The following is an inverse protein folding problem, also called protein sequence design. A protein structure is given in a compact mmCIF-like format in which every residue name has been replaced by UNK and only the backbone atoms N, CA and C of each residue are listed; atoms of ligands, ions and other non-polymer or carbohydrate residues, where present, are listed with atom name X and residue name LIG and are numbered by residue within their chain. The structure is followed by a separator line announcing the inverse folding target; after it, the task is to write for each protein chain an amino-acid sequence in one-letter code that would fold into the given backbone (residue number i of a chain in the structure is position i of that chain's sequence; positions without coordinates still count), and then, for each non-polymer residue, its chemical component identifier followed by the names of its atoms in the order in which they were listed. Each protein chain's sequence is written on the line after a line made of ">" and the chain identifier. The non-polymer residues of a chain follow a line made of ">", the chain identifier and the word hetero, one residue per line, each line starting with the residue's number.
data_IF_867758148539
#
_entry.id   IF_867758148539
#
_cell.length_a   1.000
_cell.length_b   1.000
_cell.length_c   1.000
_cell.angle_alpha   90.00
_cell.angle_beta   90.00
_cell.angle_gamma   90.00
#
_symmetry.space_group_name_H-M   'P 1'
#
loop_
_entity.id
_entity.type
_entity.pdbx_description
1 polymer ?
#
# COMPACT_ATOMS: atom_id res chain seq x y z
N UNK A 1 7.70 1.61 21.81
CA UNK A 1 7.43 1.79 20.11
C UNK A 1 6.32 1.50 19.79
N UNK A 2 5.28 1.96 19.05
CA UNK A 2 4.93 1.72 17.82
C UNK A 2 5.73 1.45 16.29
N UNK A 3 5.37 0.83 15.88
CA UNK A 3 5.47 0.36 14.42
C UNK A 3 4.65 0.41 13.18
N UNK A 4 4.76 1.21 12.08
CA UNK A 4 4.12 0.97 10.91
C UNK A 4 3.94 0.19 9.95
N UNK A 5 3.51 -0.37 9.15
CA UNK A 5 3.59 -1.55 8.94
C UNK A 5 2.73 -1.48 7.06
N UNK A 6 1.87 -2.63 6.50
CA UNK A 6 2.25 -2.88 5.08
C UNK A 6 1.72 -1.52 4.20
N UNK A 7 0.62 -0.93 5.13
CA UNK A 7 -0.14 0.56 4.22
C UNK A 7 1.23 1.66 4.29
N UNK A 8 1.91 1.69 4.91
CA UNK A 8 2.89 2.89 4.67
C UNK A 8 4.32 2.34 4.11
N UNK A 9 4.45 1.31 3.76
CA UNK A 9 5.70 0.65 3.28
C UNK A 9 4.94 0.43 1.70
N UNK A 10 3.66 0.05 1.16
CA UNK A 10 3.91 0.22 -0.17
C UNK A 10 2.99 1.74 -0.68
N UNK A 11 2.63 3.00 0.32
CA UNK A 11 2.27 4.28 0.39
C UNK A 11 3.72 5.39 -0.09
N UNK A 12 5.14 4.36 0.36
CA UNK A 12 6.08 5.07 0.17
C UNK A 12 6.77 4.54 -1.27
N UNK A 13 6.12 3.39 -1.86
CA UNK A 13 6.35 3.29 -3.13
C UNK A 13 5.74 3.65 -4.28
N UNK A 14 4.26 4.16 -3.77
CA UNK A 14 3.40 4.88 -4.44
C UNK A 14 3.89 6.20 -4.42
N UNK A 15 4.28 6.94 -3.38
CA UNK A 15 4.67 8.58 -3.41
C UNK A 15 6.00 8.66 -4.15
N UNK A 16 6.85 7.58 -4.40
CA UNK A 16 8.19 7.69 -4.51
C UNK A 16 8.12 8.13 -6.52
N UNK A 17 6.93 7.40 -7.02
CA UNK A 17 7.19 7.40 -8.39
C UNK A 17 5.88 8.52 -8.95
N UNK A 18 5.13 8.35 -8.30
CA UNK A 18 3.55 9.37 -8.33
C UNK A 18 3.57 10.93 -7.96
N UNK A 19 4.80 11.07 -6.73
CA UNK A 19 4.42 12.08 -5.57
C UNK A 19 3.37 12.11 -4.82
N UNK A 20 2.59 11.34 -4.71
CA UNK A 20 1.52 11.29 -3.91
C UNK A 20 1.55 11.58 -2.43
N UNK A 21 0.96 12.68 -2.24
CA UNK A 21 1.29 13.41 -0.62
C UNK A 21 0.45 12.02 0.46
N UNK A 22 1.25 11.81 1.89
CA UNK A 22 0.98 11.19 2.43
C UNK A 22 0.05 10.45 2.84
N UNK A 23 -0.77 11.47 3.43
CA UNK A 23 -2.11 10.93 3.86
C UNK A 23 -2.99 10.54 2.57
N UNK A 24 -3.11 10.94 1.92
CA UNK A 24 -4.14 10.79 0.43
C UNK A 24 -3.22 9.57 0.11
N UNK A 25 -2.04 8.96 0.20
CA UNK A 25 -1.57 7.63 -0.45
C UNK A 25 -1.29 6.68 0.46
N UNK A 26 -1.72 6.88 1.71
CA UNK A 26 -1.86 5.79 2.99
C UNK A 26 -3.38 5.46 2.80
N UNK A 27 -4.16 6.88 2.64
CA UNK A 27 -5.68 6.30 1.38
C UNK A 27 -5.67 5.69 1.11
N UNK A 28 -5.40 5.51 -0.39
CA UNK A 28 -5.53 5.03 -1.72
C UNK A 28 -4.80 3.52 -1.14
N UNK A 29 -3.76 3.44 -0.52
CA UNK A 29 -3.57 2.02 -0.26
C UNK A 29 -3.96 1.16 0.74
N UNK A 30 -4.55 1.83 1.81
CA UNK A 30 -5.34 1.35 2.75
C UNK A 30 -6.66 0.83 2.27
N UNK A 31 -7.45 1.19 1.34
CA UNK A 31 -8.31 0.66 0.56
C UNK A 31 -8.01 -0.79 0.52
N UNK A 32 -7.08 -1.14 -0.25
CA UNK A 32 -6.83 -2.38 -0.79
C UNK A 32 -6.26 -3.38 0.11
N UNK A 33 -6.15 -2.91 1.40
CA UNK A 33 -5.72 -3.75 2.21
C UNK A 33 -6.49 -4.94 3.27
N UNK A 34 -7.44 -5.42 2.83
CA UNK A 34 -8.61 -5.84 3.48
C UNK A 34 -8.20 -7.31 3.57
N UNK A 35 -7.01 -8.06 2.82
CA UNK A 35 -6.25 -9.14 3.40
C UNK A 35 -5.54 -8.86 4.80
N UNK A 36 -4.55 -8.21 5.01
CA UNK A 36 -4.01 -7.56 6.07
C UNK A 36 -4.69 -7.01 7.29
N UNK A 37 -5.48 -6.04 6.89
CA UNK A 37 -6.49 -5.22 8.01
C UNK A 37 -8.08 -5.03 7.66
N UNK A 38 -8.64 -6.69 7.72
CA UNK A 38 -10.21 -6.83 7.19
C UNK A 38 -10.87 -5.63 7.83
N UNK A 39 -11.17 -5.72 9.64
CA UNK A 39 -11.49 -4.82 10.06
C UNK A 39 -11.26 -3.16 9.85
N UNK A 40 -10.17 -3.06 9.68
CA UNK A 40 -9.68 -1.88 9.73
C UNK A 40 -10.31 -1.04 8.23
N UNK A 41 -9.86 -1.72 7.32
CA UNK A 41 -10.55 -1.48 6.26
C UNK A 41 -12.20 -1.06 5.53
N UNK A 42 -13.04 -2.21 6.83
CA UNK A 42 -14.20 -1.97 6.57
C UNK A 42 -14.71 -0.74 7.19
N UNK A 43 -14.30 -0.67 8.52
CA UNK A 43 -14.32 0.62 9.44
C UNK A 43 -13.91 1.84 8.26
N UNK A 44 -12.73 2.28 7.81
CA UNK A 44 -12.44 3.12 6.57
C UNK A 44 -13.23 3.75 6.13
N UNK A 45 -13.88 2.34 5.18
CA UNK A 45 -14.88 2.50 4.22
C UNK A 45 -15.78 3.21 4.93
N UNK A 46 -16.60 2.59 5.90
CA UNK A 46 -17.64 3.19 6.49
C UNK A 46 -17.72 4.77 7.00
N UNK A 47 -16.27 4.82 7.43
CA UNK A 47 -15.97 6.46 6.96
C UNK A 47 -16.07 6.81 6.28
N UNK A 48 -15.43 6.59 5.08
CA UNK A 48 -15.48 7.20 3.82
C UNK A 48 -17.02 7.30 3.05
N UNK A 49 -17.68 6.39 3.73
CA UNK A 49 -19.27 7.02 2.72
C UNK A 49 -19.79 7.79 3.41
N UNK A 50 -19.75 8.01 5.01
CA UNK A 50 -20.64 8.52 5.91
C UNK A 50 -20.12 10.25 5.19
N UNK A 51 -18.91 10.40 5.67
CA UNK A 51 -18.60 11.70 5.14
C UNK A 51 -17.94 12.15 3.46
N UNK A 52 -18.73 11.14 2.69
CA UNK A 52 -18.65 11.44 0.92
C UNK A 52 -17.32 11.29 0.33
N UNK A 53 -16.34 10.52 0.63
CA UNK A 53 -15.43 10.85 0.35
C UNK A 53 -14.97 9.81 -0.50
N UNK A 54 -14.53 10.49 -2.06
CA UNK A 54 -13.69 9.66 -3.12
C UNK A 54 -12.37 9.31 -2.47
N UNK A 55 -11.83 8.09 -3.64
CA UNK A 55 -10.21 8.13 -3.49
C UNK A 55 -10.31 7.81 -4.61
N UNK A 56 -9.21 8.89 -5.28
CA UNK A 56 -8.94 8.72 -6.96
C UNK A 56 -8.35 6.91 -7.22
N UNK A 57 -8.65 7.15 -7.93
CA UNK A 57 -8.54 5.68 -8.55
C UNK A 57 -7.84 5.64 -9.98
N UNK A 58 -7.39 4.54 -10.54
CA UNK A 58 -6.65 3.69 -11.93
C UNK A 58 -5.03 4.87 -11.76
N UNK A 59 -4.67 5.31 -10.62
CA UNK A 59 -3.14 5.59 -10.42
C UNK A 59 -2.10 4.99 -11.42
N UNK A 60 -2.30 3.47 -10.95
CA UNK A 60 -1.19 2.58 -11.56
C UNK A 60 -1.59 2.64 -13.10
N UNK A 61 -2.53 2.97 -13.74
CA UNK A 61 -2.71 2.58 -15.19
C UNK A 61 -1.75 2.36 -16.72
N UNK A 62 -1.45 4.15 -16.04
CA UNK A 62 -0.48 4.37 -17.24
C UNK A 62 0.90 4.28 -17.06
N UNK A 63 1.25 3.69 -15.71
CA UNK A 63 3.29 3.29 -15.60
C UNK A 63 3.53 2.27 -16.48
N UNK A 64 4.42 2.50 -16.80
CA UNK A 64 5.54 2.17 -17.28
C UNK A 64 6.03 0.81 -16.29
N UNK A 65 6.37 -0.07 -16.83
CA UNK A 65 6.80 -1.55 -16.12
C UNK A 65 7.89 -0.82 -15.38
N UNK A 66 9.16 -0.44 -15.82
CA UNK A 66 10.11 -0.01 -14.73
C UNK A 66 9.66 0.67 -13.76
N UNK A 67 8.56 1.88 -13.92
CA UNK A 67 8.18 2.71 -13.11
C UNK A 67 7.29 1.34 -11.59
N UNK A 68 6.80 0.46 -11.74
CA UNK A 68 6.24 -0.68 -11.44
C UNK A 68 7.24 -1.33 -10.07
N UNK A 69 8.09 -1.66 -11.15
CA UNK A 69 9.29 -2.45 -10.68
C UNK A 69 9.95 -1.68 -9.52
N UNK A 70 10.29 -0.32 -10.02
CA UNK A 70 10.69 0.79 -8.94
C UNK A 70 9.91 1.03 -7.73
N UNK A 71 8.72 0.98 -7.72
CA UNK A 71 7.76 0.89 -6.82
C UNK A 71 7.81 -0.48 -6.07
N UNK A 72 7.62 -1.37 -6.58
CA UNK A 72 8.06 -2.58 -5.61
C UNK A 72 8.74 -2.67 -5.14
N UNK A 73 10.52 -2.26 -5.67
CA UNK A 73 11.57 -2.34 -4.75
C UNK A 73 11.69 -1.35 -3.80
N UNK A 74 11.28 -0.08 -3.92
CA UNK A 74 11.30 1.17 -2.75
C UNK A 74 10.26 0.59 -1.87
N UNK A 75 8.70 -0.37 -1.83
CA UNK A 75 8.56 -0.72 -0.61
C UNK A 75 9.16 -2.25 -0.19
N UNK A 76 9.53 -2.85 -0.96
CA UNK A 76 10.25 -4.07 -0.67
C UNK A 76 11.18 -3.83 0.38
N UNK A 77 12.61 -2.38 -0.13
CA UNK A 77 13.33 -2.05 0.91
C UNK A 77 13.34 -2.00 2.15
N UNK A 78 12.03 -1.79 3.04
CA UNK A 78 11.22 -1.16 3.80
C UNK A 78 11.65 -2.43 4.80
N UNK A 79 12.27 -3.00 4.99
CA UNK A 79 12.36 -4.49 5.84
C UNK A 79 11.85 -4.39 7.70
N UNK A 80 12.15 -3.34 8.43
CA UNK A 80 11.64 -3.30 9.72
C UNK A 80 9.65 -3.25 9.46
N UNK A 81 9.29 -2.58 8.37
CA UNK A 81 7.95 -2.43 8.53
C UNK A 81 7.10 -3.50 8.05
N UNK A 82 7.58 -4.38 7.32
CA UNK A 82 7.22 -5.78 6.72
C UNK A 82 7.22 -6.92 7.94
N UNK A 83 8.22 -6.47 8.48
CA UNK A 83 9.19 -7.33 9.56
C UNK A 83 7.94 -7.24 10.77
N UNK A 84 7.55 -5.68 11.10
CA UNK A 84 6.51 -5.76 12.02
C UNK A 84 5.32 -5.72 11.79
N UNK A 85 4.62 -6.10 10.33
CA UNK A 85 3.28 -6.48 10.14
C UNK A 85 3.23 -8.11 10.27
N UNK A 86 4.36 -8.89 9.37
CA UNK A 86 4.28 -9.93 8.82
C UNK A 86 5.00 -11.16 9.60
N UNK A 87 6.32 -10.53 10.48
CA UNK A 87 7.25 -11.51 11.38
C UNK A 87 8.39 -11.34 10.46
N UNK A 88 9.49 -12.43 10.71
CA UNK A 88 10.57 -12.46 10.43
C UNK A 88 10.52 -13.15 9.01
N UNK A 89 9.69 -14.07 8.81
CA UNK A 89 9.72 -14.67 7.47
C UNK A 89 8.80 -13.92 6.31
N UNK A 90 8.44 -12.26 6.21
CA UNK A 90 7.97 -11.51 5.90
C UNK A 90 8.06 -11.99 4.11
N UNK A 91 9.18 -12.20 3.94
CA UNK A 91 9.73 -12.12 2.73
C UNK A 91 9.04 -13.54 1.74
N UNK A 92 9.04 -14.37 2.61
CA UNK A 92 8.13 -15.45 1.72
C UNK A 92 6.32 -15.05 1.72
N UNK A 93 5.81 -14.00 2.37
CA UNK A 93 4.50 -13.50 2.44
C UNK A 93 4.57 -12.43 1.11
N UNK A 94 5.34 -11.65 1.76
CA UNK A 94 5.44 -10.62 0.70
C UNK A 94 6.01 -10.63 -0.63
N UNK A 95 5.99 -10.85 -1.50
CA UNK A 95 6.62 -11.94 -2.46
C UNK A 95 7.06 -10.44 -3.63
N UNK A 96 7.36 -10.07 -4.57
CA UNK A 96 7.49 -9.20 -5.73
C UNK A 96 6.38 -9.12 -6.68
N UNK A 97 5.94 -10.48 -6.69
CA UNK A 97 4.50 -11.01 -7.36
C UNK A 97 3.34 -10.33 -6.97
N UNK A 98 3.10 -10.08 -5.10
CA UNK A 98 2.52 -10.12 -4.51
C UNK A 98 1.72 -8.42 -4.47
N UNK A 99 3.26 -7.90 -4.34
CA UNK A 99 3.44 -6.72 -4.03
C UNK A 99 3.00 -5.88 -5.40
N UNK A 100 3.36 -6.73 -6.49
CA UNK A 100 2.76 -6.20 -7.81
C UNK A 100 1.54 -6.37 -8.26
N UNK A 101 0.81 -6.98 -7.44
CA UNK A 101 -0.73 -7.40 -7.61
C UNK A 101 -1.73 -6.29 -6.68
N UNK A 102 -0.90 -6.04 -5.77
CA UNK A 102 -1.58 -4.97 -4.80
C UNK A 102 -1.31 -3.13 -5.37
N UNK A 103 -0.37 -3.38 -6.27
CA UNK A 103 -0.39 -1.95 -6.34
C UNK A 103 -1.31 -1.89 -8.10
N UNK A 104 -1.34 -2.90 -8.62
CA UNK A 104 -2.01 -2.82 -10.04
C UNK A 104 -3.94 -3.23 -9.70
N UNK A 105 -4.07 -2.99 -8.04
CA UNK A 105 -5.00 -2.58 -7.74
C UNK A 105 -5.76 -1.28 -7.25
N UNK A 106 -4.46 -0.40 -7.77
CA UNK A 106 -4.60 1.52 -7.28
C UNK A 106 -4.80 1.34 -8.89
#
# INVERSE_FOLDING_TARGET
>A
YSQVGACHALSYGLSYILGTHHGIGCCIVFDILSEFYPEGVKEFRTMMEKYQIELPGNLVKNLKEEQIEKMITVALGLDPLWENCLGKDWKTIMTREKTRSLFLKI
#
